data_IF_118284797171
#
_entry.id   IF_118284797171
#
_cell.length_a   1.000
_cell.length_b   1.000
_cell.length_c   1.000
_cell.angle_alpha   90.00
_cell.angle_beta   90.00
_cell.angle_gamma   90.00
#
_symmetry.space_group_name_H-M   'P 1'
#
loop_
_entity.id
_entity.type
_entity.pdbx_description
1 polymer ?
2 non-polymer ?
3 non-polymer ?
4 non-polymer ?
5 water ?
#
# COMPACT_ATOMS: atom_id res chain seq x y z
N UNK A 1 17.52 12.41 -26.54
CA UNK A 1 18.37 11.24 -26.66
C UNK A 1 17.63 9.99 -26.22
N UNK A 2 18.36 8.94 -25.85
CA UNK A 2 17.70 7.66 -25.58
C UNK A 2 16.78 7.70 -24.37
N UNK A 3 17.09 8.53 -23.38
CA UNK A 3 16.22 8.56 -22.20
C UNK A 3 14.87 9.16 -22.56
N UNK A 4 14.85 10.21 -23.37
CA UNK A 4 13.59 10.82 -23.79
C UNK A 4 12.79 9.87 -24.68
N UNK A 5 13.48 9.13 -25.54
CA UNK A 5 12.79 8.17 -26.39
C UNK A 5 12.16 7.08 -25.54
N UNK A 6 12.94 6.54 -24.61
CA UNK A 6 12.43 5.49 -23.75
C UNK A 6 11.24 6.00 -22.97
N UNK A 7 11.36 7.20 -22.43
CA UNK A 7 10.28 7.79 -21.64
C UNK A 7 9.01 7.98 -22.46
N UNK A 8 9.15 8.48 -23.69
CA UNK A 8 8.02 8.64 -24.59
C UNK A 8 7.29 7.31 -24.76
N UNK A 9 8.06 6.26 -25.03
CA UNK A 9 7.46 4.96 -25.26
C UNK A 9 6.76 4.45 -24.00
N UNK A 10 7.34 4.72 -22.82
CA UNK A 10 6.72 4.30 -21.57
C UNK A 10 5.42 5.06 -21.30
N UNK A 11 5.44 6.37 -21.54
CA UNK A 11 4.25 7.18 -21.36
C UNK A 11 3.14 6.70 -22.29
N UNK A 12 3.47 6.44 -23.55
CA UNK A 12 2.44 5.97 -24.47
C UNK A 12 1.89 4.62 -24.04
N UNK A 13 2.72 3.79 -23.44
CA UNK A 13 2.24 2.51 -22.91
C UNK A 13 1.24 2.69 -21.79
N UNK A 14 1.50 3.66 -20.92
CA UNK A 14 0.58 3.97 -19.85
C UNK A 14 -0.72 4.52 -20.41
N UNK A 15 -0.64 5.41 -21.40
CA UNK A 15 -1.85 5.97 -21.98
C UNK A 15 -2.66 4.91 -22.73
N UNK A 16 -1.97 3.94 -23.33
CA UNK A 16 -2.65 2.83 -24.00
C UNK A 16 -3.50 2.03 -23.02
N UNK A 17 -2.94 1.73 -21.86
CA UNK A 17 -3.65 0.97 -20.83
C UNK A 17 -4.82 1.81 -20.29
N UNK A 18 -4.54 3.09 -20.07
CA UNK A 18 -5.53 4.01 -19.58
C UNK A 18 -6.75 4.03 -20.49
N UNK A 19 -6.50 4.17 -21.78
CA UNK A 19 -7.56 4.42 -22.75
C UNK A 19 -8.51 3.24 -22.92
N UNK A 20 -8.08 2.03 -22.57
CA UNK A 20 -8.93 0.86 -22.79
C UNK A 20 -9.77 0.46 -21.58
N UNK A 21 -9.72 1.24 -20.51
CA UNK A 21 -10.56 0.95 -19.33
C UNK A 21 -11.94 1.52 -19.52
N UNK A 22 -12.96 0.88 -18.95
CA UNK A 22 -14.34 1.33 -19.07
C UNK A 22 -14.54 2.70 -18.44
N UNK A 23 -13.75 2.99 -17.41
CA UNK A 23 -13.87 4.27 -16.72
C UNK A 23 -13.17 5.43 -17.44
N UNK A 24 -12.61 5.16 -18.61
CA UNK A 24 -11.87 6.20 -19.33
C UNK A 24 -12.75 7.07 -20.22
N UNK A 25 -13.99 6.64 -20.49
CA UNK A 25 -14.83 7.37 -21.46
C UNK A 25 -14.97 8.89 -21.24
N UNK A 26 -15.10 9.37 -19.99
CA UNK A 26 -15.19 10.84 -19.84
C UNK A 26 -13.95 11.62 -20.25
N UNK A 27 -12.80 10.93 -20.31
CA UNK A 27 -11.50 11.57 -20.35
C UNK A 27 -10.78 11.43 -21.68
N UNK A 28 -11.45 10.89 -22.68
CA UNK A 28 -10.76 10.52 -23.92
C UNK A 28 -10.29 11.72 -24.74
N UNK A 29 -11.05 12.80 -24.74
CA UNK A 29 -10.72 13.92 -25.60
C UNK A 29 -11.07 15.23 -24.92
N UNK A 30 -10.59 16.37 -25.45
CA UNK A 30 -10.89 17.64 -24.79
C UNK A 30 -12.37 17.92 -24.68
N UNK A 31 -12.76 18.60 -23.61
CA UNK A 31 -14.14 19.07 -23.49
C UNK A 31 -14.42 20.08 -24.59
N UNK A 32 -15.53 19.91 -25.29
CA UNK A 32 -15.88 20.79 -26.40
C UNK A 32 -16.11 22.22 -25.93
N UNK A 33 -15.32 23.16 -26.42
CA UNK A 33 -15.55 24.57 -26.12
C UNK A 33 -16.92 25.02 -26.61
N UNK A 34 -17.28 24.56 -27.81
CA UNK A 34 -18.58 24.85 -28.39
C UNK A 34 -19.72 24.38 -27.49
N UNK A 35 -19.66 23.14 -27.04
CA UNK A 35 -20.76 22.57 -26.26
C UNK A 35 -20.78 23.02 -24.82
N UNK A 36 -19.61 23.28 -24.25
CA UNK A 36 -19.49 23.48 -22.81
C UNK A 36 -18.58 24.64 -22.43
N UNK A 37 -18.93 25.86 -22.86
CA UNK A 37 -18.08 26.99 -22.51
C UNK A 37 -17.91 27.16 -21.00
N UNK A 38 -18.93 26.79 -20.21
CA UNK A 38 -18.87 27.00 -18.76
C UNK A 38 -17.77 26.16 -18.10
N UNK A 39 -17.44 25.03 -18.72
CA UNK A 39 -16.37 24.17 -18.22
C UNK A 39 -15.06 24.94 -18.09
N UNK A 40 -14.76 25.72 -19.11
CA UNK A 40 -13.50 26.43 -19.18
C UNK A 40 -13.48 27.71 -18.34
N UNK A 41 -14.64 28.09 -17.80
CA UNK A 41 -14.71 29.15 -16.81
C UNK A 41 -14.20 28.66 -15.45
N UNK A 42 -14.25 27.35 -15.24
CA UNK A 42 -13.86 26.74 -13.96
C UNK A 42 -12.50 26.05 -14.05
N UNK A 43 -12.29 25.32 -15.12
CA UNK A 43 -11.07 24.56 -15.32
C UNK A 43 -10.07 25.33 -16.17
N UNK A 44 -8.97 25.74 -15.57
CA UNK A 44 -8.03 26.64 -16.24
C UNK A 44 -6.77 25.91 -16.72
N UNK A 45 -6.62 24.66 -16.33
CA UNK A 45 -5.54 23.85 -16.86
C UNK A 45 -6.09 22.53 -17.42
N UNK A 46 -6.87 22.61 -18.51
CA UNK A 46 -7.52 21.42 -19.05
C UNK A 46 -6.55 20.40 -19.61
N UNK A 47 -6.96 19.13 -19.54
CA UNK A 47 -6.21 18.09 -20.22
C UNK A 47 -7.12 16.88 -20.44
N UNK A 48 -6.61 15.91 -21.18
CA UNK A 48 -7.38 14.74 -21.56
C UNK A 48 -6.42 13.74 -22.17
N UNK A 49 -6.89 12.52 -22.39
CA UNK A 49 -6.01 11.46 -22.83
C UNK A 49 -5.44 11.70 -24.23
N UNK A 50 -6.28 12.16 -25.16
CA UNK A 50 -5.80 12.39 -26.53
C UNK A 50 -4.74 13.49 -26.54
N UNK A 51 -4.97 14.58 -25.81
CA UNK A 51 -3.98 15.66 -25.77
C UNK A 51 -2.66 15.16 -25.17
N UNK A 52 -2.73 14.39 -24.10
CA UNK A 52 -1.49 13.86 -23.53
C UNK A 52 -0.79 12.91 -24.51
N UNK A 53 -1.57 12.13 -25.25
CA UNK A 53 -0.96 11.23 -26.23
C UNK A 53 -0.23 12.02 -27.32
N UNK A 54 -0.86 13.07 -27.83
CA UNK A 54 -0.24 13.85 -28.90
C UNK A 54 0.98 14.59 -28.35
N UNK A 55 0.88 15.12 -27.14
CA UNK A 55 2.05 15.74 -26.53
C UNK A 55 3.20 14.74 -26.36
N UNK A 56 2.89 13.54 -25.89
CA UNK A 56 3.92 12.53 -25.69
C UNK A 56 4.61 12.17 -27.00
N UNK A 57 3.81 11.93 -28.05
CA UNK A 57 4.35 11.57 -29.36
C UNK A 57 5.28 12.63 -29.91
N UNK A 58 5.04 13.89 -29.54
CA UNK A 58 5.84 14.98 -30.06
C UNK A 58 6.92 15.46 -29.10
N UNK A 59 7.20 14.64 -28.09
CA UNK A 59 8.33 14.86 -27.20
C UNK A 59 8.15 15.98 -26.19
N UNK A 60 6.91 16.31 -25.87
CA UNK A 60 6.66 17.46 -25.00
C UNK A 60 6.85 17.14 -23.52
N UNK A 61 6.95 15.86 -23.17
CA UNK A 61 7.28 15.47 -21.79
C UNK A 61 8.77 15.17 -21.65
N UNK A 62 9.48 16.05 -20.95
CA UNK A 62 10.92 15.94 -20.80
C UNK A 62 11.31 14.96 -19.70
N UNK A 63 10.44 14.83 -18.71
CA UNK A 63 10.65 13.93 -17.58
C UNK A 63 9.35 13.24 -17.22
N UNK A 64 9.47 12.16 -16.48
CA UNK A 64 8.34 11.41 -15.98
C UNK A 64 7.39 12.31 -15.19
N UNK A 65 7.96 13.11 -14.31
CA UNK A 65 7.17 14.02 -13.48
C UNK A 65 6.33 15.02 -14.27
N UNK A 66 6.83 15.50 -15.41
CA UNK A 66 6.05 16.41 -16.24
C UNK A 66 4.76 15.73 -16.70
N UNK A 67 4.86 14.45 -17.06
CA UNK A 67 3.67 13.69 -17.41
C UNK A 67 2.79 13.46 -16.18
N UNK A 68 3.41 13.09 -15.07
CA UNK A 68 2.65 12.83 -13.85
C UNK A 68 1.82 14.02 -13.40
N UNK A 69 2.38 15.22 -13.49
CA UNK A 69 1.65 16.43 -13.12
C UNK A 69 0.38 16.56 -13.96
N UNK A 70 0.48 16.30 -15.26
CA UNK A 70 -0.67 16.48 -16.12
C UNK A 70 -1.70 15.35 -15.96
N UNK A 71 -1.21 14.13 -15.81
CA UNK A 71 -2.10 12.99 -15.55
C UNK A 71 -2.89 13.19 -14.26
N UNK A 72 -2.20 13.61 -13.19
CA UNK A 72 -2.88 13.90 -11.93
C UNK A 72 -3.93 14.99 -12.10
N UNK A 73 -3.59 16.02 -12.87
CA UNK A 73 -4.51 17.13 -13.06
C UNK A 73 -5.77 16.72 -13.80
N UNK A 74 -5.66 15.74 -14.69
CA UNK A 74 -6.85 15.26 -15.39
C UNK A 74 -7.90 14.78 -14.39
N UNK A 75 -7.45 14.02 -13.39
CA UNK A 75 -8.38 13.50 -12.39
C UNK A 75 -8.83 14.60 -11.45
N UNK A 76 -7.89 15.45 -11.03
CA UNK A 76 -8.24 16.54 -10.13
C UNK A 76 -9.25 17.49 -10.76
N UNK A 77 -9.14 17.74 -12.06
CA UNK A 77 -10.07 18.62 -12.75
C UNK A 77 -11.49 18.08 -12.71
N UNK A 78 -11.63 16.78 -12.94
CA UNK A 78 -12.95 16.16 -12.89
C UNK A 78 -13.54 16.30 -11.50
N UNK A 79 -12.74 16.06 -10.46
CA UNK A 79 -13.28 16.13 -9.11
C UNK A 79 -13.48 17.55 -8.61
N UNK A 80 -12.95 18.52 -9.35
CA UNK A 80 -13.25 19.93 -9.07
C UNK A 80 -14.55 20.34 -9.76
N UNK A 81 -14.72 19.93 -11.01
CA UNK A 81 -15.85 20.39 -11.81
C UNK A 81 -17.15 19.64 -11.51
N UNK A 82 -17.04 18.31 -11.39
CA UNK A 82 -18.21 17.48 -11.19
C UNK A 82 -18.41 17.10 -9.74
N UNK A 83 -19.67 16.85 -9.38
CA UNK A 83 -20.06 16.57 -8.00
C UNK A 83 -19.62 15.18 -7.57
N UNK A 84 -19.33 14.99 -6.27
CA UNK A 84 -18.85 13.70 -5.79
C UNK A 84 -19.79 12.53 -6.08
N UNK A 85 -21.07 12.82 -6.26
CA UNK A 85 -22.06 11.76 -6.47
C UNK A 85 -22.26 11.37 -7.93
N UNK A 86 -21.54 12.02 -8.85
CA UNK A 86 -21.71 11.73 -10.27
C UNK A 86 -20.91 10.51 -10.71
N UNK A 87 -21.37 9.83 -11.73
CA UNK A 87 -20.60 8.72 -12.29
C UNK A 87 -19.22 9.19 -12.77
N UNK A 88 -19.12 10.44 -13.21
CA UNK A 88 -17.84 10.96 -13.68
C UNK A 88 -16.79 10.97 -12.59
N UNK A 89 -17.17 11.50 -11.43
CA UNK A 89 -16.33 11.56 -10.24
C UNK A 89 -15.92 10.14 -9.83
N UNK A 90 -16.87 9.23 -9.84
CA UNK A 90 -16.57 7.85 -9.51
C UNK A 90 -15.63 7.22 -10.54
N UNK A 91 -15.81 7.52 -11.82
CA UNK A 91 -14.91 7.00 -12.85
C UNK A 91 -13.51 7.58 -12.70
N UNK A 92 -13.41 8.87 -12.34
CA UNK A 92 -12.10 9.45 -12.07
C UNK A 92 -11.39 8.70 -10.96
N UNK A 93 -12.13 8.37 -9.90
CA UNK A 93 -11.56 7.61 -8.80
C UNK A 93 -11.12 6.22 -9.23
N UNK A 94 -11.99 5.52 -9.96
CA UNK A 94 -11.68 4.17 -10.41
C UNK A 94 -10.48 4.15 -11.33
N UNK A 95 -10.44 5.09 -12.28
CA UNK A 95 -9.37 5.10 -13.27
C UNK A 95 -8.04 5.52 -12.66
N UNK A 96 -8.05 6.49 -11.76
CA UNK A 96 -6.79 6.89 -11.12
C UNK A 96 -6.23 5.75 -10.27
N UNK A 97 -7.12 5.01 -9.62
CA UNK A 97 -6.71 3.87 -8.81
C UNK A 97 -6.02 2.82 -9.68
N UNK A 98 -6.58 2.60 -10.87
CA UNK A 98 -6.02 1.65 -11.81
C UNK A 98 -4.68 2.10 -12.36
N UNK A 99 -4.56 3.38 -12.69
CA UNK A 99 -3.41 3.82 -13.47
C UNK A 99 -2.24 4.25 -12.62
N UNK A 100 -2.48 4.69 -11.38
CA UNK A 100 -1.37 5.29 -10.64
C UNK A 100 -0.20 4.32 -10.41
N UNK A 101 -0.48 3.04 -10.14
CA UNK A 101 0.68 2.14 -10.01
C UNK A 101 1.46 1.98 -11.32
N UNK A 102 0.78 2.07 -12.47
CA UNK A 102 1.48 2.02 -13.76
C UNK A 102 2.33 3.28 -13.97
N UNK A 103 1.80 4.43 -13.58
CA UNK A 103 2.58 5.65 -13.61
C UNK A 103 3.80 5.54 -12.70
N UNK A 104 3.62 5.09 -11.47
CA UNK A 104 4.76 5.01 -10.54
C UNK A 104 5.85 4.07 -11.05
N UNK A 105 5.45 3.04 -11.81
CA UNK A 105 6.41 2.07 -12.34
C UNK A 105 7.26 2.60 -13.48
N UNK A 106 6.91 3.75 -14.05
CA UNK A 106 7.71 4.33 -15.14
C UNK A 106 9.15 4.55 -14.67
N UNK B 1 -20.89 -16.35 4.00
CA UNK B 1 -21.79 -17.26 4.71
C UNK B 1 -21.08 -18.55 5.07
N UNK B 2 -21.85 -19.58 5.40
CA UNK B 2 -21.25 -20.80 5.94
C UNK B 2 -20.35 -21.51 4.95
N UNK B 3 -20.64 -21.43 3.65
CA UNK B 3 -19.77 -22.08 2.68
C UNK B 3 -18.40 -21.43 2.64
N UNK B 4 -18.36 -20.10 2.70
CA UNK B 4 -17.09 -19.38 2.68
C UNK B 4 -16.28 -19.63 3.95
N UNK B 5 -16.98 -19.72 5.08
CA UNK B 5 -16.32 -19.98 6.35
C UNK B 5 -15.74 -21.40 6.35
N UNK B 6 -16.53 -22.36 5.90
CA UNK B 6 -16.03 -23.72 5.84
C UNK B 6 -14.81 -23.80 4.91
N UNK B 7 -14.89 -23.15 3.76
CA UNK B 7 -13.78 -23.12 2.80
C UNK B 7 -12.52 -22.52 3.42
N UNK B 8 -12.69 -21.39 4.12
CA UNK B 8 -11.56 -20.76 4.81
C UNK B 8 -10.87 -21.75 5.75
N UNK B 9 -11.67 -22.45 6.54
CA UNK B 9 -11.13 -23.40 7.51
C UNK B 9 -10.43 -24.58 6.80
N UNK B 10 -10.99 -25.04 5.69
CA UNK B 10 -10.34 -26.10 4.92
C UNK B 10 -9.03 -25.62 4.31
N UNK B 11 -9.02 -24.40 3.78
CA UNK B 11 -7.80 -23.86 3.20
C UNK B 11 -6.70 -23.72 4.27
N UNK B 12 -7.06 -23.19 5.43
CA UNK B 12 -6.07 -23.06 6.51
C UNK B 12 -5.56 -24.44 6.95
N UNK B 13 -6.43 -25.45 6.91
CA UNK B 13 -6.00 -26.80 7.22
C UNK B 13 -4.96 -27.32 6.22
N UNK B 14 -5.16 -27.01 4.94
CA UNK B 14 -4.22 -27.42 3.92
C UNK B 14 -2.89 -26.69 4.11
N UNK B 15 -2.96 -25.40 4.41
CA UNK B 15 -1.75 -24.64 4.65
C UNK B 15 -1.02 -25.10 5.91
N UNK B 16 -1.76 -25.52 6.93
CA UNK B 16 -1.16 -26.06 8.16
C UNK B 16 -0.31 -27.27 7.84
N UNK B 17 -0.87 -28.15 7.03
CA UNK B 17 -0.17 -29.38 6.64
C UNK B 17 1.04 -29.02 5.79
N UNK B 18 0.85 -28.10 4.86
CA UNK B 18 1.90 -27.67 3.95
C UNK B 18 3.14 -27.16 4.69
N UNK B 19 2.90 -26.29 5.67
CA UNK B 19 3.98 -25.58 6.35
C UNK B 19 4.93 -26.50 7.10
N UNK B 20 4.42 -27.63 7.57
CA UNK B 20 5.21 -28.51 8.43
C UNK B 20 6.01 -29.56 7.66
N UNK B 21 5.95 -29.52 6.33
CA UNK B 21 6.79 -30.40 5.52
C UNK B 21 8.20 -29.83 5.40
N UNK B 22 9.21 -30.68 5.33
CA UNK B 22 10.57 -30.13 5.22
C UNK B 22 10.78 -29.41 3.88
N UNK B 23 10.08 -29.85 2.83
CA UNK B 23 10.25 -29.22 1.54
C UNK B 23 9.54 -27.87 1.45
N UNK B 24 8.94 -27.42 2.55
CA UNK B 24 8.22 -26.15 2.54
C UNK B 24 9.08 -24.93 2.77
N UNK B 25 10.29 -25.09 3.32
CA UNK B 25 10.98 -23.88 3.78
C UNK B 25 11.29 -22.82 2.70
N UNK B 26 11.50 -23.22 1.42
CA UNK B 26 11.72 -22.13 0.45
C UNK B 26 10.48 -21.27 0.17
N UNK B 27 9.30 -21.73 0.62
CA UNK B 27 8.03 -21.12 0.24
C UNK B 27 7.38 -20.35 1.39
N UNK B 28 7.99 -20.41 2.57
CA UNK B 28 7.37 -19.85 3.77
C UNK B 28 7.29 -18.34 3.72
N UNK B 29 8.36 -17.72 3.25
CA UNK B 29 8.49 -16.27 3.24
C UNK B 29 8.76 -15.80 1.83
N UNK B 30 8.53 -14.51 1.56
CA UNK B 30 8.88 -13.99 0.23
C UNK B 30 10.37 -14.05 -0.06
N UNK B 31 10.69 -14.25 -1.33
CA UNK B 31 12.06 -14.17 -1.79
C UNK B 31 12.66 -12.80 -1.48
N UNK B 32 13.85 -12.83 -0.89
CA UNK B 32 14.58 -11.63 -0.55
C UNK B 32 15.16 -10.95 -1.80
N UNK B 33 14.86 -9.67 -1.95
CA UNK B 33 15.39 -8.88 -3.05
C UNK B 33 16.91 -8.82 -2.97
N UNK B 34 17.43 -8.73 -1.76
CA UNK B 34 18.87 -8.66 -1.58
C UNK B 34 19.55 -9.93 -2.06
N UNK B 35 18.93 -11.08 -1.80
CA UNK B 35 19.52 -12.36 -2.17
C UNK B 35 19.30 -12.72 -3.63
N UNK B 36 18.20 -12.23 -4.20
CA UNK B 36 17.86 -12.51 -5.60
C UNK B 36 17.39 -11.23 -6.27
N UNK B 37 18.35 -10.38 -6.66
CA UNK B 37 18.03 -9.02 -7.10
C UNK B 37 17.08 -8.92 -8.31
N UNK B 38 17.04 -9.92 -9.17
CA UNK B 38 16.17 -9.83 -10.34
C UNK B 38 14.82 -10.55 -10.17
N UNK B 39 14.56 -11.09 -8.98
CA UNK B 39 13.41 -11.96 -8.82
C UNK B 39 12.11 -11.29 -9.18
N UNK B 40 11.93 -10.06 -8.74
CA UNK B 40 10.65 -9.39 -8.94
C UNK B 40 10.52 -8.78 -10.33
N UNK B 41 11.57 -8.87 -11.13
CA UNK B 41 11.50 -8.56 -12.56
C UNK B 41 11.12 -9.78 -13.38
N UNK B 42 11.59 -10.96 -12.97
CA UNK B 42 11.29 -12.20 -13.66
C UNK B 42 9.91 -12.72 -13.26
N UNK B 43 9.58 -12.59 -11.98
CA UNK B 43 8.31 -13.11 -11.46
C UNK B 43 7.36 -11.95 -11.19
N UNK B 44 6.35 -11.81 -12.04
CA UNK B 44 5.45 -10.66 -11.96
C UNK B 44 4.38 -10.76 -10.89
N UNK B 45 4.01 -11.99 -10.51
CA UNK B 45 2.96 -12.18 -9.50
C UNK B 45 3.40 -13.14 -8.41
N UNK B 46 4.35 -12.70 -7.58
CA UNK B 46 4.90 -13.58 -6.54
C UNK B 46 3.89 -13.93 -5.47
N UNK B 47 4.04 -15.10 -4.89
CA UNK B 47 3.26 -15.46 -3.73
C UNK B 47 4.05 -16.43 -2.86
N UNK B 48 3.54 -16.70 -1.67
CA UNK B 48 4.25 -17.52 -0.70
C UNK B 48 3.24 -17.96 0.34
N UNK B 49 3.65 -18.82 1.26
CA UNK B 49 2.71 -19.36 2.24
C UNK B 49 2.22 -18.30 3.23
N UNK B 50 3.10 -17.37 3.62
CA UNK B 50 2.69 -16.25 4.47
C UNK B 50 1.52 -15.50 3.86
N UNK B 51 1.66 -15.20 2.58
CA UNK B 51 0.61 -14.50 1.84
C UNK B 51 -0.70 -15.28 1.78
N UNK B 52 -0.64 -16.56 1.45
CA UNK B 52 -1.86 -17.36 1.33
C UNK B 52 -2.56 -17.52 2.68
N UNK B 53 -1.78 -17.66 3.75
CA UNK B 53 -2.37 -17.76 5.08
C UNK B 53 -3.10 -16.46 5.44
N UNK B 54 -2.45 -15.32 5.23
CA UNK B 54 -3.08 -14.05 5.56
C UNK B 54 -4.31 -13.80 4.69
N UNK B 55 -4.26 -14.19 3.42
CA UNK B 55 -5.41 -14.04 2.54
C UNK B 55 -6.57 -14.91 2.99
N UNK B 56 -6.25 -16.14 3.37
CA UNK B 56 -7.29 -17.07 3.82
C UNK B 56 -7.98 -16.53 5.07
N UNK B 57 -7.18 -16.09 6.05
CA UNK B 57 -7.72 -15.58 7.30
C UNK B 57 -8.59 -14.35 7.07
N UNK B 58 -8.22 -13.58 6.06
CA UNK B 58 -8.89 -12.34 5.71
C UNK B 58 -10.20 -12.60 4.95
N UNK B 59 -10.40 -13.85 4.53
CA UNK B 59 -11.60 -14.23 3.83
C UNK B 59 -11.57 -14.01 2.32
N UNK B 60 -10.37 -13.89 1.76
CA UNK B 60 -10.24 -13.51 0.36
C UNK B 60 -10.56 -14.62 -0.63
N UNK B 61 -10.52 -15.86 -0.20
CA UNK B 61 -10.77 -16.96 -1.12
C UNK B 61 -12.26 -17.27 -1.11
N UNK B 62 -12.94 -16.84 -2.16
CA UNK B 62 -14.38 -16.98 -2.24
C UNK B 62 -14.79 -18.36 -2.75
N UNK B 63 -13.90 -18.96 -3.54
CA UNK B 63 -14.11 -20.32 -4.05
C UNK B 63 -12.82 -21.09 -3.92
N UNK B 64 -12.94 -22.41 -3.93
CA UNK B 64 -11.78 -23.29 -3.90
C UNK B 64 -10.78 -22.96 -5.01
N UNK B 65 -11.32 -22.72 -6.20
CA UNK B 65 -10.47 -22.46 -7.35
C UNK B 65 -9.64 -21.17 -7.20
N UNK B 66 -10.14 -20.17 -6.47
CA UNK B 66 -9.33 -18.98 -6.19
C UNK B 66 -8.04 -19.37 -5.48
N UNK B 67 -8.17 -20.28 -4.52
CA UNK B 67 -7.01 -20.74 -3.78
C UNK B 67 -6.13 -21.63 -4.66
N UNK B 68 -6.74 -22.53 -5.43
CA UNK B 68 -5.98 -23.40 -6.32
C UNK B 68 -5.13 -22.65 -7.32
N UNK B 69 -5.67 -21.57 -7.88
CA UNK B 69 -4.93 -20.75 -8.82
C UNK B 69 -3.67 -20.17 -8.16
N UNK B 70 -3.81 -19.65 -6.94
CA UNK B 70 -2.65 -19.05 -6.27
C UNK B 70 -1.63 -20.11 -5.82
N UNK B 71 -2.12 -21.23 -5.32
CA UNK B 71 -1.25 -22.31 -4.88
C UNK B 71 -0.44 -22.85 -6.07
N UNK B 72 -1.12 -23.08 -7.19
CA UNK B 72 -0.45 -23.53 -8.40
C UNK B 72 0.60 -22.49 -8.83
N UNK B 73 0.26 -21.21 -8.75
CA UNK B 73 1.21 -20.17 -9.17
C UNK B 73 2.45 -20.15 -8.30
N UNK B 74 2.30 -20.46 -7.01
CA UNK B 74 3.48 -20.51 -6.15
C UNK B 74 4.49 -21.50 -6.69
N UNK B 75 4.02 -22.68 -7.08
CA UNK B 75 4.91 -23.70 -7.62
C UNK B 75 5.39 -23.34 -9.03
N UNK B 76 4.49 -22.82 -9.86
CA UNK B 76 4.86 -22.38 -11.22
C UNK B 76 5.94 -21.31 -11.20
N UNK B 77 5.82 -20.34 -10.30
CA UNK B 77 6.81 -19.28 -10.21
C UNK B 77 8.17 -19.87 -9.89
N UNK B 78 8.19 -20.78 -8.93
CA UNK B 78 9.43 -21.41 -8.51
C UNK B 78 10.11 -22.12 -9.69
N UNK B 79 9.31 -22.79 -10.52
CA UNK B 79 9.87 -23.54 -11.64
C UNK B 79 10.22 -22.64 -12.82
N UNK B 80 9.62 -21.46 -12.88
CA UNK B 80 10.03 -20.50 -13.89
C UNK B 80 11.39 -19.89 -13.55
N UNK B 81 11.61 -19.63 -12.27
CA UNK B 81 12.79 -18.89 -11.81
C UNK B 81 14.02 -19.78 -11.66
N UNK B 82 13.81 -20.99 -11.16
CA UNK B 82 14.89 -21.91 -10.82
C UNK B 82 15.02 -23.05 -11.81
N UNK B 83 16.25 -23.49 -12.07
CA UNK B 83 16.48 -24.60 -12.99
C UNK B 83 15.98 -25.94 -12.42
N UNK B 84 15.67 -26.91 -13.30
CA UNK B 84 15.07 -28.18 -12.86
C UNK B 84 15.91 -28.99 -11.88
N UNK B 85 17.23 -28.80 -11.89
CA UNK B 85 18.12 -29.58 -11.05
C UNK B 85 18.48 -28.91 -9.71
N UNK B 86 17.86 -27.77 -9.43
CA UNK B 86 18.11 -27.07 -8.18
C UNK B 86 17.27 -27.60 -7.02
N UNK B 87 17.72 -27.33 -5.80
CA UNK B 87 16.98 -27.79 -4.63
C UNK B 87 15.59 -27.15 -4.59
N UNK B 88 15.46 -25.92 -5.07
CA UNK B 88 14.18 -25.22 -5.03
C UNK B 88 13.16 -25.90 -5.93
N UNK B 89 13.58 -26.27 -7.13
CA UNK B 89 12.73 -26.95 -8.10
C UNK B 89 12.35 -28.34 -7.55
N UNK B 90 13.33 -29.06 -6.99
CA UNK B 90 13.08 -30.36 -6.37
C UNK B 90 12.06 -30.25 -5.24
N UNK B 91 12.19 -29.23 -4.39
CA UNK B 91 11.25 -29.07 -3.28
C UNK B 91 9.86 -28.65 -3.77
N UNK B 92 9.80 -27.84 -4.83
CA UNK B 92 8.50 -27.54 -5.44
C UNK B 92 7.82 -28.83 -5.87
N UNK B 93 8.58 -29.70 -6.52
CA UNK B 93 8.04 -31.00 -6.95
C UNK B 93 7.56 -31.84 -5.77
N UNK B 94 8.40 -31.98 -4.74
CA UNK B 94 8.06 -32.82 -3.59
C UNK B 94 6.84 -32.26 -2.88
N UNK B 95 6.83 -30.95 -2.65
CA UNK B 95 5.75 -30.33 -1.91
C UNK B 95 4.44 -30.34 -2.71
N UNK B 96 4.50 -30.06 -4.00
CA UNK B 96 3.27 -30.05 -4.78
C UNK B 96 2.67 -31.46 -4.86
N UNK B 97 3.52 -32.48 -4.98
CA UNK B 97 3.05 -33.86 -5.01
C UNK B 97 2.28 -34.21 -3.74
N UNK B 98 2.79 -33.73 -2.60
CA UNK B 98 2.15 -33.94 -1.30
C UNK B 98 0.86 -33.16 -1.16
N UNK B 99 0.84 -31.91 -1.62
CA UNK B 99 -0.28 -31.06 -1.26
C UNK B 99 -1.41 -31.09 -2.28
N UNK B 100 -1.13 -31.45 -3.53
CA UNK B 100 -2.19 -31.30 -4.52
C UNK B 100 -3.39 -32.23 -4.25
N UNK B 101 -3.16 -33.48 -3.78
CA UNK B 101 -4.35 -34.28 -3.43
C UNK B 101 -5.19 -33.67 -2.30
N UNK B 102 -4.53 -32.98 -1.37
CA UNK B 102 -5.26 -32.32 -0.29
C UNK B 102 -6.06 -31.13 -0.82
N UNK B 103 -5.49 -30.40 -1.78
CA UNK B 103 -6.22 -29.33 -2.43
C UNK B 103 -7.43 -29.90 -3.17
N UNK B 104 -7.22 -30.96 -3.96
CA UNK B 104 -8.35 -31.52 -4.71
C UNK B 104 -9.47 -32.02 -3.81
N UNK B 105 -9.12 -32.44 -2.60
CA UNK B 105 -10.11 -33.01 -1.70
C UNK B 105 -10.96 -31.94 -1.01
N UNK B 106 -10.57 -30.68 -1.13
CA UNK B 106 -11.36 -29.59 -0.53
C UNK B 106 -12.78 -29.63 -1.09
N UNK C 6 31.06 -0.87 5.85
CA UNK C 6 30.60 0.18 4.96
C UNK C 6 29.10 0.47 5.17
N UNK C 7 28.26 -0.56 5.04
CA UNK C 7 26.82 -0.41 5.26
C UNK C 7 26.52 0.18 6.62
N UNK C 8 27.20 -0.32 7.65
CA UNK C 8 26.89 0.14 8.99
C UNK C 8 27.21 1.64 9.13
N UNK C 9 28.26 2.11 8.45
CA UNK C 9 28.59 3.53 8.45
C UNK C 9 27.56 4.37 7.69
N UNK C 10 26.98 3.82 6.62
CA UNK C 10 25.91 4.51 5.93
C UNK C 10 24.65 4.64 6.80
N UNK C 11 24.35 3.57 7.52
CA UNK C 11 23.19 3.57 8.41
C UNK C 11 23.39 4.57 9.53
N UNK C 12 24.59 4.56 10.12
CA UNK C 12 24.90 5.54 11.17
C UNK C 12 24.82 6.96 10.63
N UNK C 13 25.19 7.15 9.36
CA UNK C 13 25.06 8.46 8.75
C UNK C 13 23.62 8.95 8.68
N UNK C 14 22.71 8.04 8.33
CA UNK C 14 21.28 8.38 8.33
C UNK C 14 20.82 8.74 9.74
N UNK C 15 21.21 7.93 10.73
CA UNK C 15 20.77 8.16 12.10
C UNK C 15 21.36 9.45 12.66
N UNK C 16 22.60 9.76 12.27
CA UNK C 16 23.22 11.02 12.69
C UNK C 16 22.45 12.23 12.15
N UNK C 17 22.04 12.16 10.89
CA UNK C 17 21.31 13.25 10.24
C UNK C 17 19.95 13.44 10.89
N UNK C 18 19.27 12.33 11.15
CA UNK C 18 17.99 12.37 11.82
C UNK C 18 18.09 12.94 13.24
N UNK C 19 19.08 12.46 14.00
CA UNK C 19 19.23 12.79 15.42
C UNK C 19 19.37 14.28 15.68
N UNK C 20 20.03 14.97 14.75
CA UNK C 20 20.37 16.37 14.95
C UNK C 20 19.25 17.33 14.54
N UNK C 21 18.15 16.80 14.00
CA UNK C 21 17.02 17.66 13.63
C UNK C 21 16.32 18.19 14.88
N UNK C 22 15.81 19.41 14.80
CA UNK C 22 15.22 20.06 15.98
C UNK C 22 13.95 19.37 16.48
N UNK C 23 13.30 18.59 15.62
CA UNK C 23 12.10 17.89 16.04
C UNK C 23 12.31 16.40 16.28
N UNK C 24 13.57 15.96 16.38
CA UNK C 24 13.85 14.54 16.60
C UNK C 24 13.64 14.07 18.04
N UNK C 25 13.47 15.00 18.99
CA UNK C 25 13.42 14.61 20.40
C UNK C 25 12.44 13.45 20.75
N UNK C 26 11.23 13.37 20.12
CA UNK C 26 10.38 12.25 20.54
C UNK C 26 10.97 10.87 20.27
N UNK C 27 11.93 10.79 19.35
CA UNK C 27 12.40 9.51 18.81
C UNK C 27 13.77 9.09 19.33
N UNK C 28 14.39 9.93 20.14
CA UNK C 28 15.79 9.69 20.49
C UNK C 28 16.00 8.44 21.33
N UNK C 29 15.10 8.23 22.29
CA UNK C 29 15.23 7.15 23.28
C UNK C 29 13.95 6.33 23.30
N UNK C 30 14.03 5.10 23.86
CA UNK C 30 12.80 4.32 24.00
C UNK C 30 11.71 5.12 24.70
N UNK C 31 10.46 4.92 24.28
CA UNK C 31 9.35 5.63 24.89
C UNK C 31 9.30 5.30 26.38
N UNK C 32 9.06 6.32 27.19
CA UNK C 32 8.93 6.14 28.63
C UNK C 32 7.51 5.70 28.98
N UNK C 33 7.36 4.44 29.39
CA UNK C 33 6.03 3.88 29.59
C UNK C 33 5.28 4.54 30.74
N UNK C 34 6.01 5.15 31.68
CA UNK C 34 5.40 5.90 32.77
C UNK C 34 4.52 7.06 32.29
N UNK C 35 4.73 7.49 31.06
CA UNK C 35 4.00 8.64 30.53
C UNK C 35 3.19 8.31 29.27
N UNK C 36 3.08 7.02 28.95
CA UNK C 36 2.41 6.60 27.74
C UNK C 36 1.40 5.49 28.02
N UNK C 37 0.19 5.87 28.47
CA UNK C 37 -0.85 4.89 28.80
C UNK C 37 -1.15 3.94 27.65
N UNK C 38 -1.24 2.66 27.97
CA UNK C 38 -1.57 1.62 27.01
C UNK C 38 -0.57 1.47 25.88
N UNK C 39 0.64 2.03 26.02
CA UNK C 39 1.64 1.87 24.97
C UNK C 39 1.97 0.38 24.73
N UNK C 40 2.12 -0.39 25.81
CA UNK C 40 2.37 -1.82 25.67
C UNK C 40 1.29 -2.51 24.84
N UNK C 41 0.02 -2.21 25.12
CA UNK C 41 -1.13 -2.78 24.42
C UNK C 41 -1.09 -2.48 22.92
N UNK C 42 -0.77 -1.24 22.59
CA UNK C 42 -0.96 -0.72 21.25
C UNK C 42 0.27 -0.98 20.37
N UNK C 43 1.46 -0.91 20.95
CA UNK C 43 2.71 -1.02 20.20
C UNK C 43 3.47 -2.29 20.55
N UNK C 44 3.44 -3.25 19.64
CA UNK C 44 4.02 -4.57 19.90
C UNK C 44 5.54 -4.60 19.82
N UNK C 45 6.12 -3.78 18.96
CA UNK C 45 7.57 -3.83 18.71
C UNK C 45 8.20 -2.44 18.71
N UNK C 46 8.37 -1.86 19.89
CA UNK C 46 8.90 -0.50 20.01
C UNK C 46 10.33 -0.37 19.50
N UNK C 47 10.64 0.80 18.95
CA UNK C 47 12.01 1.08 18.61
C UNK C 47 12.25 2.59 18.70
N UNK C 48 13.49 3.00 18.49
CA UNK C 48 13.91 4.38 18.69
C UNK C 48 15.32 4.55 18.12
N UNK C 49 15.78 5.79 18.06
CA UNK C 49 17.06 6.05 17.42
C UNK C 49 18.23 5.40 18.18
N UNK C 50 18.21 5.47 19.51
CA UNK C 50 19.30 4.85 20.29
C UNK C 50 19.38 3.35 20.05
N UNK C 51 18.23 2.69 20.05
CA UNK C 51 18.15 1.27 19.74
C UNK C 51 18.75 0.95 18.37
N UNK C 52 18.40 1.72 17.35
CA UNK C 52 18.91 1.47 16.01
C UNK C 52 20.40 1.78 15.91
N UNK C 53 20.88 2.80 16.62
CA UNK C 53 22.30 3.13 16.59
C UNK C 53 23.13 2.00 17.17
N UNK C 54 22.67 1.45 18.28
CA UNK C 54 23.38 0.36 18.94
C UNK C 54 23.39 -0.88 18.05
N UNK C 55 22.26 -1.19 17.43
CA UNK C 55 22.21 -2.32 16.51
C UNK C 55 23.13 -2.11 15.32
N UNK C 56 23.15 -0.90 14.77
CA UNK C 56 24.00 -0.59 13.62
C UNK C 56 25.47 -0.79 13.97
N UNK C 57 25.89 -0.24 15.10
CA UNK C 57 27.28 -0.37 15.55
C UNK C 57 27.67 -1.84 15.74
N UNK C 58 26.70 -2.64 16.20
CA UNK C 58 26.93 -4.04 16.51
C UNK C 58 26.97 -4.90 15.26
N UNK C 59 26.61 -4.29 14.11
CA UNK C 59 26.57 -5.00 12.85
C UNK C 59 25.33 -5.83 12.63
N UNK C 60 24.24 -5.48 13.31
CA UNK C 60 23.01 -6.27 13.25
C UNK C 60 22.25 -6.13 11.95
N UNK C 61 22.46 -5.03 11.23
CA UNK C 61 21.75 -4.84 9.97
C UNK C 61 22.56 -5.46 8.84
N UNK C 62 22.07 -6.58 8.35
CA UNK C 62 22.78 -7.32 7.32
C UNK C 62 22.60 -6.67 5.95
N UNK C 63 21.46 -6.01 5.77
CA UNK C 63 21.14 -5.37 4.51
C UNK C 63 20.50 -4.02 4.77
N UNK C 64 20.55 -3.16 3.78
CA UNK C 64 19.87 -1.87 3.82
C UNK C 64 18.40 -2.05 4.20
N UNK C 65 17.77 -3.04 3.60
CA UNK C 65 16.35 -3.28 3.80
C UNK C 65 16.00 -3.64 5.25
N UNK C 66 16.90 -4.33 5.93
CA UNK C 66 16.68 -4.66 7.35
C UNK C 66 16.58 -3.37 8.16
N UNK C 67 17.43 -2.41 7.83
CA UNK C 67 17.38 -1.12 8.51
C UNK C 67 16.11 -0.36 8.14
N UNK C 68 15.74 -0.40 6.86
CA UNK C 68 14.53 0.28 6.42
C UNK C 68 13.28 -0.21 7.13
N UNK C 69 13.20 -1.51 7.37
CA UNK C 69 12.06 -2.07 8.08
C UNK C 69 11.92 -1.46 9.46
N UNK C 70 13.02 -1.39 10.19
CA UNK C 70 12.97 -0.86 11.55
C UNK C 70 12.74 0.66 11.56
N UNK C 71 13.35 1.38 10.61
CA UNK C 71 13.16 2.81 10.51
C UNK C 71 11.70 3.16 10.22
N UNK C 72 11.09 2.44 9.29
CA UNK C 72 9.66 2.60 9.03
C UNK C 72 8.85 2.36 10.28
N UNK C 73 9.18 1.31 11.03
CA UNK C 73 8.40 0.97 12.20
C UNK C 73 8.48 2.04 13.29
N UNK C 74 9.63 2.70 13.42
CA UNK C 74 9.72 3.77 14.40
C UNK C 74 8.66 4.83 14.13
N UNK C 75 8.50 5.20 12.87
CA UNK C 75 7.56 6.26 12.52
C UNK C 75 6.13 5.74 12.49
N UNK C 76 5.95 4.51 12.04
CA UNK C 76 4.62 3.90 11.99
C UNK C 76 4.08 3.70 13.40
N UNK C 77 4.93 3.27 14.33
CA UNK C 77 4.50 3.15 15.72
C UNK C 77 4.01 4.47 16.26
N UNK C 78 4.76 5.54 15.97
CA UNK C 78 4.43 6.85 16.45
C UNK C 78 3.05 7.29 15.94
N UNK C 79 2.78 7.05 14.66
CA UNK C 79 1.53 7.49 14.06
C UNK C 79 0.35 6.61 14.47
N UNK C 80 0.64 5.40 14.91
CA UNK C 80 -0.41 4.53 15.44
C UNK C 80 -0.78 4.94 16.85
N UNK C 81 0.22 5.25 17.67
CA UNK C 81 -0.04 5.55 19.07
C UNK C 81 -0.58 6.96 19.29
N UNK C 82 -0.07 7.92 18.52
CA UNK C 82 -0.44 9.33 18.69
C UNK C 82 -1.43 9.79 17.65
N UNK C 83 -2.39 10.63 18.06
CA UNK C 83 -3.43 11.08 17.14
C UNK C 83 -2.87 11.99 16.05
N UNK C 84 -3.55 12.05 14.89
CA UNK C 84 -3.13 12.90 13.78
C UNK C 84 -2.96 14.37 14.15
N UNK C 85 -3.65 14.79 15.19
CA UNK C 85 -3.67 16.19 15.57
C UNK C 85 -2.53 16.55 16.55
N UNK C 86 -1.66 15.60 16.87
CA UNK C 86 -0.55 15.84 17.80
C UNK C 86 0.77 16.15 17.13
N UNK C 87 1.64 16.83 17.87
CA UNK C 87 2.96 17.18 17.40
C UNK C 87 3.75 15.92 17.06
N UNK C 88 3.52 14.84 17.80
CA UNK C 88 4.22 13.57 17.60
C UNK C 88 3.97 13.01 16.21
N UNK C 89 2.70 12.93 15.84
CA UNK C 89 2.28 12.44 14.53
C UNK C 89 2.87 13.32 13.42
N UNK C 90 2.74 14.63 13.58
CA UNK C 90 3.25 15.57 12.60
C UNK C 90 4.76 15.45 12.42
N UNK C 91 5.49 15.38 13.52
CA UNK C 91 6.94 15.22 13.43
C UNK C 91 7.35 13.88 12.79
N UNK C 92 6.61 12.82 13.06
CA UNK C 92 6.91 11.56 12.42
C UNK C 92 6.87 11.73 10.90
N UNK C 93 5.85 12.42 10.40
CA UNK C 93 5.75 12.62 8.96
C UNK C 93 6.81 13.54 8.41
N UNK C 94 7.06 14.66 9.09
CA UNK C 94 8.07 15.60 8.62
C UNK C 94 9.44 14.97 8.59
N UNK C 95 9.81 14.29 9.67
CA UNK C 95 11.14 13.72 9.76
C UNK C 95 11.31 12.54 8.82
N UNK C 96 10.32 11.67 8.72
CA UNK C 96 10.48 10.52 7.83
C UNK C 96 10.61 10.97 6.38
N UNK C 97 9.83 11.99 6.01
CA UNK C 97 9.91 12.54 4.66
C UNK C 97 11.28 13.18 4.41
N UNK C 98 11.78 13.93 5.40
CA UNK C 98 13.08 14.59 5.27
C UNK C 98 14.22 13.59 5.07
N UNK C 99 14.23 12.51 5.84
CA UNK C 99 15.38 11.63 5.76
C UNK C 99 15.26 10.54 4.70
N UNK C 100 14.08 10.41 4.08
CA UNK C 100 13.90 9.32 3.12
C UNK C 100 14.90 9.32 1.95
N UNK C 101 15.19 10.48 1.33
CA UNK C 101 16.21 10.47 0.27
C UNK C 101 17.58 9.98 0.74
N UNK C 102 17.97 10.32 1.98
CA UNK C 102 19.26 9.87 2.48
C UNK C 102 19.26 8.36 2.71
N UNK C 103 18.16 7.84 3.23
CA UNK C 103 18.02 6.40 3.34
C UNK C 103 18.06 5.73 1.96
N UNK C 104 17.33 6.29 1.00
CA UNK C 104 17.30 5.65 -0.32
C UNK C 104 18.62 5.72 -1.07
N UNK C 105 19.46 6.70 -0.73
CA UNK C 105 20.78 6.83 -1.31
C UNK C 105 21.74 5.71 -0.90
N UNK C 106 21.43 5.00 0.18
CA UNK C 106 22.28 3.89 0.61
C UNK C 106 22.32 2.80 -0.45
N UNK D 5 -27.99 1.25 17.11
CA UNK D 5 -28.40 1.80 15.81
C UNK D 5 -27.73 3.15 15.58
N UNK D 6 -27.67 3.97 16.62
CA UNK D 6 -27.06 5.27 16.52
C UNK D 6 -25.57 5.13 16.18
N UNK D 7 -24.86 4.20 16.80
CA UNK D 7 -23.42 4.07 16.54
C UNK D 7 -23.13 3.66 15.10
N UNK D 8 -23.85 2.68 14.58
CA UNK D 8 -23.59 2.27 13.20
C UNK D 8 -23.88 3.44 12.24
N UNK D 9 -24.88 4.25 12.54
CA UNK D 9 -25.21 5.40 11.70
C UNK D 9 -24.13 6.48 11.79
N UNK D 10 -23.56 6.67 12.97
CA UNK D 10 -22.47 7.63 13.13
C UNK D 10 -21.24 7.19 12.34
N UNK D 11 -20.93 5.90 12.41
CA UNK D 11 -19.79 5.35 11.67
C UNK D 11 -20.02 5.50 10.17
N UNK D 12 -21.19 5.14 9.69
CA UNK D 12 -21.49 5.29 8.26
C UNK D 12 -21.43 6.76 7.85
N UNK D 13 -21.80 7.66 8.75
CA UNK D 13 -21.68 9.08 8.48
C UNK D 13 -20.25 9.51 8.25
N UNK D 14 -19.34 9.00 9.07
CA UNK D 14 -17.92 9.27 8.86
C UNK D 14 -17.43 8.71 7.52
N UNK D 15 -17.81 7.47 7.23
CA UNK D 15 -17.36 6.83 5.99
C UNK D 15 -17.94 7.55 4.76
N UNK D 16 -19.20 7.96 4.84
CA UNK D 16 -19.85 8.68 3.74
C UNK D 16 -19.14 9.98 3.42
N UNK D 17 -18.73 10.69 4.48
CA UNK D 17 -18.00 11.94 4.33
C UNK D 17 -16.61 11.67 3.76
N UNK D 18 -15.94 10.67 4.32
CA UNK D 18 -14.62 10.26 3.87
C UNK D 18 -14.60 9.98 2.38
N UNK D 19 -15.59 9.23 1.91
CA UNK D 19 -15.51 8.70 0.54
C UNK D 19 -15.72 9.76 -0.54
N UNK D 20 -16.24 10.92 -0.15
CA UNK D 20 -16.53 12.01 -1.07
C UNK D 20 -15.40 13.03 -1.12
N UNK D 21 -14.31 12.76 -0.42
CA UNK D 21 -13.18 13.68 -0.40
C UNK D 21 -12.29 13.55 -1.63
N UNK D 22 -11.63 14.66 -1.96
CA UNK D 22 -10.78 14.78 -3.14
C UNK D 22 -9.68 13.72 -3.22
N UNK D 23 -9.13 13.34 -2.08
CA UNK D 23 -8.00 12.42 -2.05
C UNK D 23 -8.35 11.05 -1.47
N UNK D 24 -9.63 10.69 -1.55
CA UNK D 24 -10.08 9.41 -1.03
C UNK D 24 -9.80 8.24 -1.94
N UNK D 25 -9.53 8.50 -3.22
CA UNK D 25 -9.46 7.39 -4.19
C UNK D 25 -8.52 6.21 -3.82
N UNK D 26 -7.37 6.44 -3.16
CA UNK D 26 -6.57 5.26 -2.84
C UNK D 26 -7.21 4.30 -1.84
N UNK D 27 -8.25 4.76 -1.14
CA UNK D 27 -8.78 4.06 0.02
C UNK D 27 -10.17 3.47 -0.17
N UNK D 28 -10.74 3.69 -1.35
CA UNK D 28 -12.15 3.34 -1.53
C UNK D 28 -12.40 1.84 -1.55
N UNK D 29 -11.51 1.10 -2.21
CA UNK D 29 -11.70 -0.33 -2.45
C UNK D 29 -10.45 -1.09 -2.05
N UNK D 30 -10.56 -2.41 -1.85
CA UNK D 30 -9.37 -3.22 -1.58
C UNK D 30 -8.27 -3.02 -2.62
N UNK D 31 -7.04 -2.93 -2.14
CA UNK D 31 -5.88 -2.76 -3.01
C UNK D 31 -5.82 -3.92 -4.01
N UNK D 32 -5.50 -3.60 -5.26
CA UNK D 32 -5.32 -4.62 -6.30
C UNK D 32 -4.02 -5.40 -6.07
N UNK D 33 -4.15 -6.68 -5.80
CA UNK D 33 -2.98 -7.50 -5.51
C UNK D 33 -2.17 -7.76 -6.78
N UNK D 34 -2.82 -7.67 -7.94
CA UNK D 34 -2.11 -7.82 -9.20
C UNK D 34 -1.06 -6.74 -9.37
N UNK D 35 -1.37 -5.53 -8.91
CA UNK D 35 -0.44 -4.41 -9.05
C UNK D 35 0.45 -4.26 -7.82
N UNK D 36 0.11 -5.01 -6.78
CA UNK D 36 0.91 -5.05 -5.56
C UNK D 36 0.98 -6.50 -5.07
N UNK D 37 1.69 -7.37 -5.80
CA UNK D 37 1.68 -8.78 -5.35
C UNK D 37 2.48 -9.14 -4.07
N UNK D 38 3.21 -8.17 -3.50
CA UNK D 38 3.92 -8.36 -2.25
C UNK D 38 3.15 -7.73 -1.09
N UNK D 39 1.96 -7.24 -1.39
CA UNK D 39 1.18 -6.47 -0.42
C UNK D 39 0.97 -7.21 0.91
N UNK D 40 0.55 -8.46 0.84
CA UNK D 40 0.28 -9.24 2.05
C UNK D 40 1.55 -9.71 2.76
N UNK D 41 2.70 -9.60 2.10
CA UNK D 41 3.97 -9.89 2.76
C UNK D 41 4.26 -8.80 3.76
N UNK D 42 3.76 -7.62 3.46
CA UNK D 42 4.03 -6.42 4.25
C UNK D 42 2.85 -6.05 5.14
N UNK D 43 1.64 -6.26 4.64
CA UNK D 43 0.41 -5.83 5.32
C UNK D 43 -0.38 -7.04 5.77
N UNK D 44 -0.50 -7.25 7.08
CA UNK D 44 -1.17 -8.42 7.62
C UNK D 44 -2.69 -8.37 7.46
N UNK D 45 -3.27 -7.19 7.68
CA UNK D 45 -4.72 -7.04 7.70
C UNK D 45 -5.19 -5.85 6.87
N UNK D 46 -5.35 -6.05 5.56
CA UNK D 46 -5.78 -4.96 4.69
C UNK D 46 -7.17 -4.47 5.04
N UNK D 47 -7.43 -3.19 4.80
CA UNK D 47 -8.79 -2.68 4.89
C UNK D 47 -8.95 -1.49 3.96
N UNK D 48 -10.17 -1.01 3.84
CA UNK D 48 -10.53 -0.01 2.87
C UNK D 48 -11.92 0.48 3.22
N UNK D 49 -12.40 1.54 2.58
CA UNK D 49 -13.66 2.14 2.96
C UNK D 49 -14.83 1.20 2.69
N UNK D 50 -14.80 0.51 1.55
CA UNK D 50 -15.89 -0.41 1.24
C UNK D 50 -16.00 -1.52 2.29
N UNK D 51 -14.85 -2.05 2.69
CA UNK D 51 -14.80 -3.11 3.69
C UNK D 51 -15.40 -2.63 5.01
N UNK D 52 -15.01 -1.44 5.43
CA UNK D 52 -15.53 -0.88 6.68
C UNK D 52 -17.01 -0.57 6.60
N UNK D 53 -17.48 -0.12 5.43
CA UNK D 53 -18.90 0.15 5.28
C UNK D 53 -19.73 -1.11 5.46
N UNK D 54 -19.26 -2.21 4.88
CA UNK D 54 -19.96 -3.48 4.97
C UNK D 54 -19.97 -4.00 6.41
N UNK D 55 -18.84 -3.89 7.09
CA UNK D 55 -18.77 -4.30 8.49
C UNK D 55 -19.69 -3.44 9.34
N UNK D 56 -19.74 -2.15 9.07
CA UNK D 56 -20.57 -1.24 9.86
C UNK D 56 -22.04 -1.62 9.71
N UNK D 57 -22.45 -1.86 8.46
CA UNK D 57 -23.83 -2.26 8.18
C UNK D 57 -24.20 -3.57 8.85
N UNK D 58 -23.21 -4.44 9.00
CA UNK D 58 -23.41 -5.76 9.58
C UNK D 58 -23.45 -5.70 11.11
N UNK D 59 -23.12 -4.54 11.66
CA UNK D 59 -23.08 -4.35 13.10
C UNK D 59 -21.83 -4.88 13.78
N UNK D 60 -20.74 -4.97 13.02
CA UNK D 60 -19.51 -5.55 13.55
C UNK D 60 -18.82 -4.65 14.56
N UNK D 61 -19.02 -3.34 14.44
CA UNK D 61 -18.35 -2.42 15.36
C UNK D 61 -19.19 -2.22 16.61
N UNK D 62 -18.73 -2.78 17.72
CA UNK D 62 -19.52 -2.74 18.94
C UNK D 62 -19.27 -1.45 19.71
N UNK D 63 -18.13 -0.84 19.45
CA UNK D 63 -17.76 0.44 20.05
C UNK D 63 -17.18 1.37 18.99
N UNK D 64 -17.17 2.66 19.32
CA UNK D 64 -16.44 3.65 18.55
C UNK D 64 -15.01 3.21 18.33
N UNK D 65 -14.39 2.69 19.38
CA UNK D 65 -12.98 2.33 19.32
C UNK D 65 -12.70 1.20 18.32
N UNK D 66 -13.62 0.24 18.20
CA UNK D 66 -13.44 -0.82 17.19
C UNK D 66 -13.29 -0.20 15.80
N UNK D 67 -14.11 0.80 15.52
CA UNK D 67 -14.03 1.47 14.22
C UNK D 67 -12.75 2.27 14.11
N UNK D 68 -12.40 3.00 15.16
CA UNK D 68 -11.19 3.80 15.13
C UNK D 68 -9.93 2.99 14.86
N UNK D 69 -9.87 1.81 15.45
CA UNK D 69 -8.73 0.92 15.23
C UNK D 69 -8.60 0.54 13.76
N UNK D 70 -9.71 0.21 13.11
CA UNK D 70 -9.63 -0.17 11.71
C UNK D 70 -9.37 1.04 10.82
N UNK D 71 -9.93 2.19 11.18
CA UNK D 71 -9.71 3.41 10.43
C UNK D 71 -8.21 3.77 10.47
N UNK D 72 -7.62 3.70 11.66
CA UNK D 72 -6.18 3.92 11.81
C UNK D 72 -5.42 2.95 10.92
N UNK D 73 -5.81 1.68 10.97
CA UNK D 73 -5.08 0.66 10.23
C UNK D 73 -5.10 0.92 8.72
N UNK D 74 -6.22 1.42 8.21
CA UNK D 74 -6.27 1.76 6.80
C UNK D 74 -5.17 2.72 6.40
N UNK D 75 -5.00 3.77 7.19
CA UNK D 75 -3.99 4.77 6.90
C UNK D 75 -2.58 4.28 7.23
N UNK D 76 -2.44 3.54 8.32
CA UNK D 76 -1.13 3.01 8.70
C UNK D 76 -0.63 1.99 7.68
N UNK D 77 -1.51 1.13 7.18
CA UNK D 77 -1.13 0.20 6.12
C UNK D 77 -0.58 0.94 4.91
N UNK D 78 -1.28 2.02 4.53
CA UNK D 78 -0.89 2.80 3.37
C UNK D 78 0.50 3.41 3.56
N UNK D 79 0.76 3.94 4.75
CA UNK D 79 2.05 4.58 5.00
C UNK D 79 3.20 3.60 5.19
N UNK D 80 2.88 2.34 5.48
CA UNK D 80 3.91 1.31 5.57
C UNK D 80 4.23 0.76 4.18
N UNK D 81 3.21 0.54 3.35
CA UNK D 81 3.46 -0.06 2.05
C UNK D 81 4.06 0.94 1.05
N UNK D 82 3.65 2.21 1.16
CA UNK D 82 4.07 3.23 0.20
C UNK D 82 5.10 4.19 0.82
N UNK D 83 6.08 4.60 0.02
CA UNK D 83 7.15 5.47 0.51
C UNK D 83 6.65 6.87 0.87
N UNK D 84 7.35 7.55 1.80
CA UNK D 84 6.98 8.92 2.22
C UNK D 84 6.90 9.91 1.05
N UNK D 85 7.62 9.61 -0.03
CA UNK D 85 7.72 10.52 -1.16
C UNK D 85 6.59 10.31 -2.20
N UNK D 86 5.63 9.45 -1.90
CA UNK D 86 4.53 9.16 -2.83
C UNK D 86 3.24 9.86 -2.46
N UNK D 87 2.37 10.09 -3.44
CA UNK D 87 1.10 10.73 -3.11
C UNK D 87 0.23 9.82 -2.24
N UNK D 88 0.43 8.50 -2.30
CA UNK D 88 -0.32 7.60 -1.41
C UNK D 88 -0.08 7.96 0.05
N UNK D 89 1.19 8.08 0.41
CA UNK D 89 1.59 8.39 1.78
C UNK D 89 1.05 9.77 2.16
N UNK D 90 1.23 10.74 1.26
CA UNK D 90 0.80 12.11 1.54
C UNK D 90 -0.71 12.20 1.72
N UNK D 91 -1.48 11.53 0.86
CA UNK D 91 -2.93 11.58 0.98
C UNK D 91 -3.42 10.86 2.25
N UNK D 92 -2.75 9.78 2.67
CA UNK D 92 -3.09 9.14 3.93
C UNK D 92 -3.03 10.14 5.08
N UNK D 93 -1.97 10.92 5.10
CA UNK D 93 -1.84 11.92 6.14
C UNK D 93 -2.87 13.04 6.02
N UNK D 94 -3.09 13.51 4.81
CA UNK D 94 -4.02 14.62 4.64
C UNK D 94 -5.43 14.19 4.98
N UNK D 95 -5.83 13.00 4.50
CA UNK D 95 -7.19 12.53 4.71
C UNK D 95 -7.44 12.06 6.15
N UNK D 96 -6.44 11.46 6.80
CA UNK D 96 -6.62 11.05 8.19
C UNK D 96 -6.74 12.28 9.08
N UNK D 97 -5.95 13.30 8.78
CA UNK D 97 -5.99 14.52 9.56
C UNK D 97 -7.34 15.22 9.37
N UNK D 98 -7.84 15.25 8.13
CA UNK D 98 -9.13 15.86 7.83
C UNK D 98 -10.29 15.19 8.56
N UNK D 99 -10.30 13.86 8.55
CA UNK D 99 -11.43 13.09 9.10
C UNK D 99 -11.39 12.95 10.62
N UNK D 100 -10.24 13.16 11.24
CA UNK D 100 -10.12 12.82 12.65
C UNK D 100 -11.10 13.55 13.58
N UNK D 101 -11.32 14.87 13.39
CA UNK D 101 -12.32 15.48 14.27
C UNK D 101 -13.72 14.88 14.14
N UNK D 102 -14.09 14.43 12.94
CA UNK D 102 -15.42 13.85 12.77
C UNK D 102 -15.48 12.49 13.44
N UNK D 103 -14.40 11.72 13.34
CA UNK D 103 -14.33 10.48 14.09
C UNK D 103 -14.40 10.74 15.60
N UNK D 104 -13.60 11.68 16.09
CA UNK D 104 -13.61 11.98 17.53
C UNK D 104 -14.97 12.45 18.06
N UNK D 105 -15.79 13.02 17.18
CA UNK D 105 -17.08 13.55 17.57
C UNK D 105 -18.08 12.43 17.86
N UNK D 106 -17.80 11.22 17.39
CA UNK D 106 -18.68 10.09 17.69
C UNK D 106 -18.75 9.86 19.21
#
# INVERSE_FOLDING_TARGET
GHKEVQLKDQILGVLDYLEKQQSAWPFLKPVSLSEAPDYYDIIKEPTDILTMRRKARHGDYKTKEDFGIELKRMFDNCRLYNAPTTIYFKYANELQTLIWPKYEAI
GHKEVQLKDQILGVLDYLEKQQSAWPFLKPVSLSEAPDYYDIIKEPTDILTMRRKARHGDYKTKEDFGIELKRMFDNCRLYNAPTTIYFKYANELQTLIWPKYEAI
GHKEVQLKDQILGVLDYLEKQQSAWPFLKPVSLSEAPDYYDIIKEPTDILTMRRKARHGDYKTKEDFGIELKRMFDNCRLYNAPTTIYFKYANELQTLIWPKYEAI
GHKEVQLKDQILGVLDYLEKQQSAWPFLKPVSLSEAPDYYDIIKEPTDILTMRRKARHGDYKTKEDFGIELKRMFDNCRLYNAPTTIYFKYANELQTLIWPKYEAI
#
